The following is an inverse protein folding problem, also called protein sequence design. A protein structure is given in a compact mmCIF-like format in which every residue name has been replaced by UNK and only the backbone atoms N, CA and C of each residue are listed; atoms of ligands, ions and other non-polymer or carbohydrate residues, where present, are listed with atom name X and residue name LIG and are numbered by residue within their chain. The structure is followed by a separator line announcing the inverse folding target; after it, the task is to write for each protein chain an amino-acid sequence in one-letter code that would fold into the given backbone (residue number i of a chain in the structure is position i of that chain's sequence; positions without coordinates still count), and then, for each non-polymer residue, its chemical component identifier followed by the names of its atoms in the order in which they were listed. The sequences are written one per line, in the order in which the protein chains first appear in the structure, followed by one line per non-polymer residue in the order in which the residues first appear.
data_IF_346677454603
#
_entry.id   IF_346677454603
#
_cell.length_a   1.000
_cell.length_b   1.000
_cell.length_c   1.000
_cell.angle_alpha   90.00
_cell.angle_beta   90.00
_cell.angle_gamma   90.00
#
_symmetry.space_group_name_H-M   'P 1'
#
loop_
_entity.id
_entity.type
_entity.pdbx_description
1 polymer ?
#
# COMPACT_ATOMS: atom_id res chain seq x y z
N UNK A 1 20.29 -11.27 -24.63
CA UNK A 1 20.32 -11.76 -22.82
C UNK A 1 22.54 -12.50 -22.71
N UNK A 2 22.67 -12.10 -21.65
CA UNK A 2 23.73 -12.80 -21.80
C UNK A 2 24.07 -13.80 -20.59
N UNK A 3 23.85 -14.82 -20.85
CA UNK A 3 23.60 -16.29 -20.21
C UNK A 3 24.53 -15.90 -18.84
N UNK A 4 24.37 -16.42 -17.53
CA UNK A 4 25.26 -16.32 -16.95
C UNK A 4 25.51 -17.87 -16.60
N UNK A 5 26.95 -17.92 -16.05
CA UNK A 5 27.36 -19.69 -15.84
C UNK A 5 27.03 -20.10 -14.97
N UNK A 6 26.47 -21.14 -14.80
CA UNK A 6 26.44 -22.17 -13.92
C UNK A 6 27.04 -22.22 -12.26
N UNK A 7 27.75 -22.06 -12.28
CA UNK A 7 28.61 -22.02 -11.07
C UNK A 7 28.82 -20.22 -10.69
N UNK A 8 28.16 -19.31 -11.20
CA UNK A 8 27.50 -17.70 -11.00
C UNK A 8 26.36 -18.03 -10.12
N UNK A 9 25.16 -19.00 -10.83
CA UNK A 9 23.77 -19.06 -10.46
C UNK A 9 23.92 -19.46 -8.88
N UNK A 10 24.79 -20.69 -8.78
CA UNK A 10 24.85 -21.33 -7.54
C UNK A 10 25.40 -20.24 -6.27
N UNK A 11 26.40 -19.49 -6.59
CA UNK A 11 27.06 -18.61 -5.84
C UNK A 11 25.99 -17.29 -5.08
N UNK A 12 25.18 -17.48 -6.15
CA UNK A 12 24.11 -15.85 -5.94
C UNK A 12 23.28 -16.11 -4.37
N UNK A 13 23.24 -14.99 -3.81
CA UNK A 13 22.70 -14.81 -2.79
C UNK A 13 20.73 -14.62 -3.26
N UNK A 14 20.27 -15.31 -2.29
CA UNK A 14 18.30 -15.32 -2.24
C UNK A 14 18.36 -13.52 -2.53
N UNK A 15 18.76 -12.41 -1.60
CA UNK A 15 18.40 -11.57 -1.82
C UNK A 15 18.94 -10.72 -3.17
N UNK A 16 19.96 -11.00 -3.77
CA UNK A 16 20.49 -10.83 -5.12
C UNK A 16 19.65 -11.00 -6.37
N UNK A 17 19.28 -12.71 -6.52
CA UNK A 17 18.36 -13.03 -6.96
C UNK A 17 16.46 -12.28 -6.93
N UNK A 18 16.17 -12.11 -5.80
CA UNK A 18 14.91 -10.93 -5.48
C UNK A 18 14.84 -9.88 -6.15
N UNK A 19 16.15 -8.87 -5.98
CA UNK A 19 16.19 -7.74 -6.41
C UNK A 19 16.34 -7.70 -7.90
N UNK A 20 17.10 -8.45 -8.49
CA UNK A 20 17.29 -8.80 -10.35
C UNK A 20 15.41 -9.41 -10.75
N UNK A 21 14.43 -10.23 -9.81
CA UNK A 21 13.54 -10.53 -10.10
C UNK A 21 12.72 -8.97 -9.98
N UNK A 22 12.94 -8.54 -8.86
CA UNK A 22 12.08 -7.22 -8.84
C UNK A 22 12.22 -5.69 -9.45
N UNK A 23 13.48 -6.05 -10.24
CA UNK A 23 14.40 -4.92 -10.77
C UNK A 23 13.52 -5.07 -12.39
N UNK A 24 13.77 -6.35 -12.96
CA UNK A 24 13.07 -6.53 -13.97
C UNK A 24 11.78 -6.51 -14.40
N UNK A 25 10.81 -6.93 -13.68
CA UNK A 25 9.38 -7.56 -13.21
C UNK A 25 8.84 -5.82 -12.24
N UNK A 26 9.46 -5.24 -11.46
CA UNK A 26 8.52 -4.42 -10.75
C UNK A 26 8.93 -3.04 -10.80
N UNK A 27 8.91 -2.72 -12.42
CA UNK A 27 9.41 -1.24 -12.84
C UNK A 27 9.39 -0.03 -11.63
N UNK A 28 10.27 0.81 -11.58
CA UNK A 28 9.71 1.83 -9.88
C UNK A 28 8.76 2.87 -10.60
N UNK A 29 8.61 2.84 -12.27
CA UNK A 29 7.26 3.77 -12.52
C UNK A 29 6.16 3.16 -12.21
N UNK A 30 6.04 2.06 -12.60
CA UNK A 30 4.74 0.97 -11.91
C UNK A 30 4.15 0.87 -10.76
N UNK A 31 5.36 0.75 -9.94
CA UNK A 31 5.10 1.22 -8.30
C UNK A 31 4.68 2.67 -8.17
N UNK A 32 5.73 3.41 -8.45
CA UNK A 32 5.22 4.82 -8.70
C UNK A 32 3.37 5.68 -8.78
N UNK A 33 2.83 4.76 -9.73
CA UNK A 33 2.03 4.74 -10.27
C UNK A 33 0.84 4.34 -8.99
N UNK A 34 1.13 3.15 -8.79
CA UNK A 34 0.12 2.73 -7.27
C UNK A 34 0.57 3.16 -6.22
N UNK A 35 1.39 4.24 -5.78
CA UNK A 35 1.55 4.70 -4.68
C UNK A 35 1.13 6.02 -5.14
N UNK A 36 0.76 6.98 -6.00
CA UNK A 36 0.03 8.20 -6.73
C UNK A 36 -1.61 7.65 -6.76
N UNK A 37 -1.80 6.52 -7.08
CA UNK A 37 -3.02 5.98 -6.95
C UNK A 37 -3.82 5.81 -5.49
N UNK A 38 -2.85 5.41 -4.58
CA UNK A 38 -2.91 5.05 -3.19
C UNK A 38 -2.77 6.31 -2.32
N UNK A 39 -2.11 7.36 -2.74
CA UNK A 39 -2.04 9.19 -2.01
C UNK A 39 -3.51 9.50 -2.49
N UNK A 40 -4.01 9.17 -3.42
CA UNK A 40 -5.08 10.24 -4.07
C UNK A 40 -6.76 9.25 -4.08
N UNK A 41 -6.26 8.30 -3.41
CA UNK A 41 -7.20 7.80 -2.79
C UNK A 41 -8.12 8.25 -1.89
N UNK A 42 -9.72 8.39 -2.28
CA UNK A 42 -11.01 9.03 -1.72
C UNK A 42 -12.25 8.18 -2.26
N UNK A 43 -12.73 8.35 -1.06
CA UNK A 43 -14.17 7.46 -0.98
C UNK A 43 -14.84 8.27 -2.38
N UNK A 44 -15.43 7.42 -2.90
CA UNK A 44 -16.45 7.76 -3.92
C UNK A 44 -17.83 7.92 -4.02
N UNK A 45 -18.40 8.61 -3.76
CA UNK A 45 -19.77 8.71 -2.79
C UNK A 45 -20.07 8.15 -1.59
N UNK A 46 -20.73 6.93 -1.35
CA UNK A 46 -20.91 6.54 -0.16
C UNK A 46 -20.58 4.96 -0.17
N UNK A 47 -19.54 4.89 -0.91
CA UNK A 47 -19.10 3.74 -1.66
C UNK A 47 -17.76 3.18 -0.71
N UNK A 48 -17.84 3.14 0.50
CA UNK A 48 -16.87 2.86 1.22
C UNK A 48 -16.45 1.45 1.55
N UNK A 49 -17.13 0.42 1.00
CA UNK A 49 -16.57 -1.03 0.60
C UNK A 49 -15.52 -0.79 0.21
N UNK A 50 -16.06 -0.59 -1.33
CA UNK A 50 -14.79 -0.67 -2.32
C UNK A 50 -13.83 0.54 -2.00
N UNK A 51 -14.00 1.05 -1.40
CA UNK A 51 -12.76 2.12 -0.73
C UNK A 51 -12.28 1.57 0.00
N UNK A 52 -12.37 0.56 1.42
CA UNK A 52 -11.75 -0.14 2.39
C UNK A 52 -11.00 -1.55 1.27
N UNK A 53 -12.02 -1.91 0.36
CA UNK A 53 -10.97 -3.00 0.17
C UNK A 53 -9.94 -2.41 -1.04
N UNK A 54 -10.40 -1.72 -1.53
CA UNK A 54 -8.92 -0.46 -2.66
C UNK A 54 -7.76 -0.24 -1.85
N UNK A 55 -8.33 0.57 -0.29
CA UNK A 55 -7.07 0.65 0.23
C UNK A 55 -6.54 -0.53 0.84
N UNK A 56 -6.74 -1.47 1.12
CA UNK A 56 -6.36 -3.02 1.51
C UNK A 56 -4.93 -2.98 0.65
N UNK A 57 -5.98 -3.38 -0.25
CA UNK A 57 -4.83 -4.04 -1.34
C UNK A 57 -4.17 -2.97 -1.99
N UNK A 58 -3.85 -1.46 -1.87
CA UNK A 58 -3.24 -1.06 -2.63
C UNK A 58 -1.79 -0.43 -1.62
N UNK A 59 -2.24 -1.20 -0.11
CA UNK A 59 -1.19 -0.72 1.29
C UNK A 59 -0.40 -2.00 1.07
N UNK A 60 -0.93 -3.11 0.79
CA UNK A 60 -0.33 -4.72 0.37
C UNK A 60 0.45 -4.73 -0.91
N UNK A 61 0.55 -3.95 -2.15
CA UNK A 61 1.03 -3.24 -3.25
C UNK A 61 2.42 -2.32 -3.02
N UNK A 62 1.90 -1.61 -1.78
CA UNK A 62 2.65 0.04 -1.62
C UNK A 62 3.14 -0.26 0.22
N UNK A 63 3.59 -1.50 0.19
CA UNK A 63 3.89 -1.88 1.91
C UNK A 63 5.12 -0.76 2.22
N UNK A 64 5.91 -0.37 1.63
CA UNK A 64 7.12 0.50 1.39
C UNK A 64 6.85 1.52 2.04
N UNK A 65 5.56 2.27 1.00
CA UNK A 65 5.25 3.58 1.01
C UNK A 65 5.06 4.26 2.94
N UNK A 66 4.70 3.23 3.34
CA UNK A 66 4.62 3.62 5.11
C UNK A 66 5.09 2.99 5.94
N UNK A 67 6.17 3.54 7.09
CA UNK A 67 6.97 2.65 7.79
C UNK A 67 6.72 2.39 9.26
N UNK A 68 5.13 3.52 9.71
CA UNK A 68 4.46 3.47 10.66
C UNK A 68 3.09 3.07 10.08
N UNK A 69 1.93 2.40 11.19
CA UNK A 69 1.09 2.25 11.49
C UNK A 69 0.28 3.03 11.16
N UNK A 70 0.35 4.19 12.18
CA UNK A 70 -0.10 4.96 12.35
C UNK A 70 -0.45 6.12 10.99
N UNK A 71 0.77 5.87 10.32
CA UNK A 71 0.95 6.93 9.20
C UNK A 71 -0.08 6.21 8.20
N UNK A 72 -0.74 5.26 8.10
CA UNK A 72 -1.32 3.66 6.88
C UNK A 72 -3.25 4.69 7.61
N UNK A 73 -2.98 4.32 9.07
CA UNK A 73 -4.34 4.78 9.58
C UNK A 73 -4.80 6.49 9.11
N UNK A 74 -3.74 6.96 9.26
CA UNK A 74 -3.72 8.98 8.61
C UNK A 74 -4.07 8.99 7.58
N UNK A 75 -3.77 8.44 6.95
CA UNK A 75 -3.74 7.76 5.31
C UNK A 75 -5.15 7.53 4.99
N UNK A 76 -5.91 6.53 4.96
CA UNK A 76 -7.01 5.80 5.59
C UNK A 76 -8.55 7.06 6.01
N UNK A 77 -7.76 7.44 6.87
CA UNK A 77 -8.79 8.94 7.90
C UNK A 77 -9.00 9.72 6.47
N UNK A 78 -7.80 10.17 5.74
CA UNK A 78 -7.88 11.43 4.82
C UNK A 78 -8.40 11.26 3.94
N UNK A 79 -8.93 9.90 3.32
CA UNK A 79 -9.86 9.69 2.30
C UNK A 79 -11.08 9.80 2.36
N UNK A 80 -11.50 9.58 3.74
CA UNK A 80 -13.25 9.90 4.31
C UNK A 80 -13.94 11.17 4.16
N UNK A 81 -15.02 10.74 3.70
CA UNK A 81 -16.18 11.79 3.72
C UNK A 81 -16.43 12.67 4.36
N UNK A 82 -16.51 13.92 4.36
CA UNK A 82 -16.70 14.61 5.52
C UNK A 82 -17.72 14.21 6.77
N UNK A 83 -18.54 13.33 6.24
CA UNK A 83 -19.84 13.34 6.78
C UNK A 83 -19.15 12.29 8.27
N UNK A 84 -18.01 11.40 8.01
CA UNK A 84 -17.99 10.41 8.88
C UNK A 84 -16.51 10.76 9.40
N UNK A 85 -15.73 11.58 8.30
CA UNK A 85 -13.86 11.71 9.00
C UNK A 85 -13.78 12.36 10.46
N UNK A 86 -14.88 13.26 10.51
CA UNK A 86 -14.73 13.93 11.98
C UNK A 86 -15.11 13.00 12.82
N UNK A 87 -16.55 11.50 12.64
CA UNK A 87 -16.16 10.83 14.16
C UNK A 87 -15.10 10.15 13.98
N UNK A 88 -14.81 9.43 12.97
CA UNK A 88 -13.41 8.35 12.95
C UNK A 88 -12.67 9.44 13.43
N UNK A 89 -11.90 10.47 13.14
CA UNK A 89 -10.94 11.00 13.12
C UNK A 89 -10.85 11.28 15.33
N UNK A 90 -11.88 11.55 15.44
CA UNK A 90 -12.06 11.54 16.86
C UNK A 90 -12.17 10.32 17.82
N UNK A 91 -12.53 9.05 17.15
CA UNK A 91 -12.31 7.86 18.25
C UNK A 91 -10.60 7.90 18.34
N UNK A 92 -10.03 8.37 17.30
CA UNK A 92 -7.92 7.81 17.53
C UNK A 92 -7.50 6.59 17.01
N UNK A 93 -8.17 6.10 16.14
CA UNK A 93 -7.94 4.38 16.14
C UNK A 93 -6.18 4.44 15.91
N UNK A 94 -5.91 3.53 16.77
CA UNK A 94 -4.35 2.86 16.79
C UNK A 94 -3.89 1.54 15.44
N UNK A 95 -5.05 1.09 14.94
CA UNK A 95 -5.25 0.31 14.07
C UNK A 95 -5.93 0.59 12.93
N UNK A 96 -5.32 0.20 11.40
CA UNK A 96 -6.31 0.08 10.29
C UNK A 96 -7.43 -0.77 10.32
N UNK A 97 -7.86 -1.72 11.66
CA UNK A 97 -9.43 -2.44 11.73
C UNK A 97 -9.72 -1.63 12.63
N UNK A 98 -9.65 -0.70 13.77
CA UNK A 98 -10.51 0.13 14.43
C UNK A 98 -10.94 1.38 13.47
N UNK A 99 -10.03 1.91 12.47
CA UNK A 99 -9.93 2.67 11.63
C UNK A 99 -11.55 2.06 10.80
N UNK A 100 -11.23 1.16 10.25
CA UNK A 100 -12.52 0.61 8.82
C UNK A 100 -14.00 0.52 10.17
N UNK A 101 -13.58 0.06 11.46
CA UNK A 101 -14.80 -0.27 11.91
C UNK A 101 -15.70 0.79 13.06
N UNK A 102 -14.81 1.81 13.17
CA UNK A 102 -15.33 3.85 12.97
C UNK A 102 -16.21 4.03 11.35
N UNK A 103 -15.70 3.64 10.61
CA UNK A 103 -15.89 4.13 9.42
C UNK A 103 -17.04 3.51 9.23
N UNK A 104 -17.74 2.58 9.01
CA UNK A 104 -18.94 1.41 8.87
C UNK A 104 -19.93 1.65 10.02
#
# INVERSE_FOLDING_TARGET
MRAVKQDVAYAMPWAALKRMITDKYCPRSKIQKLESKYWNLKVKGLDLLNYNQCFQELALMCDRMFLEESAKVERYIGGLPDIIHGSVKASKPQSMQEAIEFAT
#
